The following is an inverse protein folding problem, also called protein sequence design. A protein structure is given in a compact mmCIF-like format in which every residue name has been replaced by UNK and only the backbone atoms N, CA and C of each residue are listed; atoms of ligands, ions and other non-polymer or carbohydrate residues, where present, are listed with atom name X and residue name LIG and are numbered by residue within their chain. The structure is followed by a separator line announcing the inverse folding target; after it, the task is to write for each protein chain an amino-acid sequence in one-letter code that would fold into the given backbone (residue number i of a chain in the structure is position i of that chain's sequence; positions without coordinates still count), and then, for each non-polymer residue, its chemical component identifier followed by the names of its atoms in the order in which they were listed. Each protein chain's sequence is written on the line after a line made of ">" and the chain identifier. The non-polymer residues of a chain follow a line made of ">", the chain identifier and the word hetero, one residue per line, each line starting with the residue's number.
data_IF_052978824691
#
_entry.id   IF_052978824691
#
_cell.length_a   1.000
_cell.length_b   1.000
_cell.length_c   1.000
_cell.angle_alpha   90.00
_cell.angle_beta   90.00
_cell.angle_gamma   90.00
#
_symmetry.space_group_name_H-M   'P 1'
#
loop_
_entity.id
_entity.type
_entity.pdbx_description
1 polymer ?
#
# COMPACT_ATOMS: atom_id res chain seq x y z
N UNK A 1 21.42 -1.08 -33.33
CA UNK A 1 21.02 0.02 -34.12
C UNK A 1 19.62 0.18 -35.14
N UNK A 2 19.45 1.55 -35.31
CA UNK A 2 17.97 1.57 -35.87
C UNK A 2 18.65 1.54 -37.73
N UNK A 3 18.20 0.82 -38.39
CA UNK A 3 18.59 0.42 -39.83
C UNK A 3 18.69 1.65 -40.56
N UNK A 4 19.61 2.28 -41.09
CA UNK A 4 19.65 3.45 -42.01
C UNK A 4 19.12 4.64 -41.29
N UNK A 5 19.40 5.05 -40.12
CA UNK A 5 19.15 5.68 -39.06
C UNK A 5 20.62 6.96 -38.86
N UNK A 6 21.58 6.20 -38.76
CA UNK A 6 23.09 6.80 -38.42
C UNK A 6 23.39 7.21 -40.41
N UNK A 7 23.40 8.84 -40.18
CA UNK A 7 23.77 9.17 -41.75
C UNK A 7 25.37 9.26 -41.91
N UNK A 8 25.90 9.90 -40.63
CA UNK A 8 27.27 10.06 -40.60
C UNK A 8 27.71 10.05 -38.88
N UNK A 9 29.34 10.28 -37.98
CA UNK A 9 29.45 10.28 -37.31
C UNK A 9 28.50 11.65 -36.43
N UNK A 10 28.37 12.38 -37.04
CA UNK A 10 27.57 13.18 -35.93
C UNK A 10 26.29 13.48 -36.25
N UNK A 11 25.48 13.35 -37.24
CA UNK A 11 24.02 13.28 -37.89
C UNK A 11 23.50 12.00 -38.28
N UNK A 12 22.03 11.70 -37.37
CA UNK A 12 20.70 11.21 -38.01
C UNK A 12 19.70 11.81 -38.54
N UNK A 13 18.92 10.71 -39.27
CA UNK A 13 17.79 10.86 -39.30
C UNK A 13 16.36 10.62 -38.65
N UNK A 14 15.81 12.07 -37.98
CA UNK A 14 15.39 12.12 -36.45
C UNK A 14 13.67 11.51 -37.00
N UNK A 15 13.60 11.32 -38.16
CA UNK A 15 12.33 11.17 -38.65
C UNK A 15 12.09 9.10 -38.11
N UNK A 16 13.36 9.22 -39.32
CA UNK A 16 13.68 7.23 -39.01
C UNK A 16 13.62 7.09 -37.41
N UNK A 17 14.31 7.84 -36.80
CA UNK A 17 14.46 7.48 -35.15
C UNK A 17 13.20 7.74 -34.25
N UNK A 18 12.47 8.93 -34.56
CA UNK A 18 11.23 9.00 -33.91
C UNK A 18 10.27 8.18 -34.14
N UNK A 19 10.00 7.89 -35.34
CA UNK A 19 9.03 6.28 -36.04
C UNK A 19 9.47 5.06 -35.57
N UNK A 20 10.47 4.86 -35.08
CA UNK A 20 11.23 3.93 -34.59
C UNK A 20 10.79 3.56 -33.08
N UNK A 21 11.40 4.68 -32.82
CA UNK A 21 10.49 4.93 -30.71
C UNK A 21 8.93 5.08 -30.52
N UNK A 22 8.62 5.46 -31.40
CA UNK A 22 6.69 5.55 -31.34
C UNK A 22 6.28 4.27 -31.37
N UNK A 23 7.09 3.62 -32.59
CA UNK A 23 6.40 2.20 -32.85
C UNK A 23 7.10 0.99 -31.69
N UNK A 24 8.20 1.22 -30.87
CA UNK A 24 8.36 0.78 -29.76
C UNK A 24 7.92 0.79 -28.28
N UNK A 25 7.09 2.13 -28.25
CA UNK A 25 6.37 2.20 -26.81
C UNK A 25 4.98 1.96 -27.12
N UNK A 26 4.43 1.83 -28.37
CA UNK A 26 3.06 1.40 -28.40
C UNK A 26 3.29 -0.04 -28.38
N UNK A 27 4.37 -0.77 -28.99
CA UNK A 27 4.74 -2.32 -28.83
C UNK A 27 5.02 -2.34 -27.45
N UNK A 28 5.76 -2.07 -27.02
CA UNK A 28 5.85 -2.43 -25.01
C UNK A 28 4.78 -2.36 -24.41
N UNK A 29 3.68 -0.79 -24.68
CA UNK A 29 2.60 -0.77 -24.07
C UNK A 29 1.80 -1.77 -24.22
N UNK A 30 1.41 -2.17 -25.47
CA UNK A 30 0.52 -3.53 -25.74
C UNK A 30 0.91 -4.70 -25.57
N UNK A 31 1.93 -5.40 -25.47
CA UNK A 31 2.49 -6.48 -25.41
C UNK A 31 2.70 -6.90 -23.53
N UNK A 32 3.35 -5.50 -23.22
CA UNK A 32 3.10 -5.32 -21.37
C UNK A 32 1.19 -5.54 -21.19
N UNK A 33 0.49 -5.15 -21.45
CA UNK A 33 -0.59 -4.52 -20.96
C UNK A 33 -1.33 -6.41 -21.49
N UNK A 34 -1.32 -7.11 -22.48
CA UNK A 34 -1.69 -8.14 -22.79
C UNK A 34 -1.14 -9.03 -22.04
N UNK A 35 -0.42 -9.52 -21.39
CA UNK A 35 0.69 -9.86 -20.42
C UNK A 35 -0.41 -9.91 -19.05
N UNK A 36 -0.19 -8.26 -18.87
CA UNK A 36 -0.99 -8.15 -17.65
C UNK A 36 -2.22 -8.84 -17.88
N UNK A 37 -2.76 -8.41 -18.32
CA UNK A 37 -4.48 -8.67 -18.60
C UNK A 37 -4.42 -10.56 -18.57
N UNK A 38 -3.77 -10.98 -19.20
CA UNK A 38 -3.74 -12.76 -19.31
C UNK A 38 -3.41 -13.48 -17.97
N UNK A 39 -2.36 -12.89 -17.11
CA UNK A 39 -2.09 -13.05 -16.12
C UNK A 39 -2.87 -12.71 -15.19
N UNK A 40 -3.87 -11.82 -14.64
CA UNK A 40 -4.83 -11.09 -14.01
C UNK A 40 -6.26 -12.26 -14.19
N UNK A 41 -6.11 -12.33 -15.65
CA UNK A 41 -7.39 -13.09 -15.95
C UNK A 41 -7.28 -14.66 -15.65
N UNK A 42 -6.23 -14.70 -15.35
CA UNK A 42 -5.83 -16.45 -15.39
C UNK A 42 -6.03 -16.61 -13.79
N UNK A 43 -5.09 -15.58 -12.90
CA UNK A 43 -5.30 -15.88 -11.43
C UNK A 43 -6.22 -15.29 -10.69
N UNK A 44 -7.07 -14.40 -11.01
CA UNK A 44 -8.45 -13.67 -10.59
C UNK A 44 -9.97 -13.98 -11.10
N UNK A 45 -10.05 -14.40 -12.38
CA UNK A 45 -10.99 -14.61 -13.06
C UNK A 45 -11.59 -13.04 -13.53
N UNK A 46 -11.14 -11.86 -13.78
CA UNK A 46 -10.95 -10.79 -13.83
C UNK A 46 -10.24 -10.21 -15.11
N UNK A 47 -11.15 -9.93 -15.83
CA UNK A 47 -10.73 -8.98 -17.51
C UNK A 47 -10.49 -7.71 -17.03
N UNK A 48 -9.19 -6.76 -17.08
CA UNK A 48 -8.61 -6.18 -16.88
C UNK A 48 -9.50 -4.72 -17.84
N UNK A 49 -9.79 -5.47 -18.93
CA UNK A 49 -10.49 -4.06 -19.93
C UNK A 49 -11.55 -3.79 -19.24
N UNK A 50 -12.77 -4.11 -17.78
CA UNK A 50 -13.86 -3.78 -17.71
C UNK A 50 -13.91 -3.18 -16.54
N UNK A 51 -12.11 -2.65 -15.93
CA UNK A 51 -11.88 -1.52 -15.28
C UNK A 51 -10.61 -0.35 -15.59
N UNK A 52 -11.11 0.75 -14.65
CA UNK A 52 -10.40 1.80 -15.44
C UNK A 52 -8.95 1.97 -14.69
N UNK A 53 -8.58 1.18 -13.48
CA UNK A 53 -7.46 1.46 -13.13
C UNK A 53 -7.28 0.28 -11.99
N UNK A 54 -6.14 -0.58 -11.86
CA UNK A 54 -5.55 -1.14 -11.35
C UNK A 54 -6.00 -1.44 -9.61
N UNK A 55 -6.88 -0.03 -9.34
CA UNK A 55 -7.39 -0.29 -7.65
C UNK A 55 -8.65 -0.25 -7.91
N UNK A 56 -9.38 -0.27 -9.33
CA UNK A 56 -10.60 -1.24 -9.17
C UNK A 56 -10.66 -2.14 -9.54
N UNK A 57 -9.66 -3.16 -10.08
CA UNK A 57 -8.85 -4.62 -9.81
C UNK A 57 -8.95 -4.94 -8.83
N UNK A 58 -8.42 -4.25 -7.95
CA UNK A 58 -7.87 -4.95 -6.67
C UNK A 58 -9.44 -4.38 -5.87
N UNK A 59 -9.99 -3.28 -5.59
CA UNK A 59 -11.48 -3.62 -5.34
C UNK A 59 -12.47 -4.61 -5.19
N UNK A 60 -12.34 -4.61 -7.34
CA UNK A 60 -13.17 -5.93 -6.81
C UNK A 60 -12.81 -7.57 -6.61
N UNK A 61 -11.84 -7.35 -6.61
CA UNK A 61 -10.95 -9.10 -6.27
C UNK A 61 -11.21 -8.71 -4.37
N UNK A 62 -10.73 -7.82 -3.54
CA UNK A 62 -11.55 -7.84 -2.55
C UNK A 62 -12.87 -8.18 -2.25
N UNK A 63 -13.65 -6.94 -2.76
CA UNK A 63 -15.28 -7.33 -3.18
C UNK A 63 -15.65 -8.53 -2.95
N UNK A 64 -14.97 -9.27 -3.77
CA UNK A 64 -15.59 -10.82 -3.94
C UNK A 64 -14.91 -11.92 -3.24
N UNK A 65 -13.71 -11.42 -2.65
CA UNK A 65 -12.90 -12.22 -1.49
C UNK A 65 -12.92 -12.37 -0.65
N UNK A 66 -13.04 -11.23 0.28
CA UNK A 66 -13.14 -10.38 1.58
C UNK A 66 -14.28 -9.59 1.75
N UNK A 67 -15.12 -8.65 1.15
CA UNK A 67 -15.63 -7.84 1.71
C UNK A 67 -17.58 -8.33 1.44
N UNK A 68 -17.48 -9.13 0.37
CA UNK A 68 -18.83 -9.69 0.67
C UNK A 68 -19.03 -11.04 1.42
N UNK A 69 -18.16 -12.02 1.59
CA UNK A 69 -17.99 -13.34 2.45
C UNK A 69 -17.31 -12.52 3.51
N UNK A 70 -17.50 -11.26 4.03
CA UNK A 70 -17.42 -11.04 5.68
C UNK A 70 -18.40 -10.97 6.25
N UNK A 71 -19.50 -10.42 5.75
CA UNK A 71 -21.14 -10.67 6.03
C UNK A 71 -21.32 -9.36 7.10
N UNK A 72 -20.06 -8.48 7.66
CA UNK A 72 -19.69 -7.42 8.73
C UNK A 72 -19.46 -6.28 8.57
N UNK A 73 -19.51 -6.20 7.15
CA UNK A 73 -18.84 -4.77 6.27
C UNK A 73 -19.83 -4.07 5.99
N UNK A 74 -19.63 -2.27 6.41
CA UNK A 74 -20.79 -1.43 5.87
C UNK A 74 -20.48 -0.24 5.41
N UNK A 75 -21.22 0.35 4.43
CA UNK A 75 -20.81 1.57 3.95
C UNK A 75 -20.52 2.53 5.03
N UNK A 76 -19.65 3.62 5.05
CA UNK A 76 -19.54 4.94 5.71
C UNK A 76 -19.87 5.75 5.10
N UNK A 77 -21.13 6.83 5.51
CA UNK A 77 -21.90 8.10 5.03
C UNK A 77 -21.53 8.46 6.09
N UNK A 78 -21.58 10.09 5.94
CA UNK A 78 -21.46 11.39 6.08
C UNK A 78 -20.81 11.68 7.73
N UNK A 79 -21.10 11.58 9.17
CA UNK A 79 -20.43 12.83 10.19
C UNK A 79 -19.32 11.20 10.49
N UNK A 80 -20.36 9.97 10.57
CA UNK A 80 -18.78 8.82 10.75
C UNK A 80 -17.24 8.56 9.99
N UNK A 81 -18.49 8.65 8.27
CA UNK A 81 -17.00 8.80 7.43
C UNK A 81 -16.16 10.38 7.15
N UNK A 82 -16.35 11.14 7.40
CA UNK A 82 -15.41 12.58 7.56
C UNK A 82 -14.71 12.33 9.08
N UNK A 83 -15.12 11.91 10.30
CA UNK A 83 -14.82 11.56 11.68
C UNK A 83 -13.19 10.70 11.47
N UNK A 84 -13.64 9.39 10.45
CA UNK A 84 -12.75 8.40 10.15
C UNK A 84 -11.28 9.07 9.50
N UNK A 85 -12.25 9.28 8.75
CA UNK A 85 -11.22 9.75 7.39
C UNK A 85 -10.21 10.95 8.19
N UNK A 86 -9.99 11.62 8.83
CA UNK A 86 -9.19 12.34 9.22
C UNK A 86 -8.65 11.29 10.38
N UNK A 87 -8.71 10.41 10.94
CA UNK A 87 -7.83 9.09 11.23
C UNK A 87 -6.72 8.55 10.40
N UNK A 88 -7.19 8.54 9.32
CA UNK A 88 -5.80 8.03 8.21
C UNK A 88 -4.93 9.06 8.05
N UNK A 89 -3.85 8.49 8.31
CA UNK A 89 -2.46 8.74 8.22
C UNK A 89 -1.72 7.62 7.12
N UNK A 90 -1.07 8.37 6.66
CA UNK A 90 0.18 7.44 5.57
C UNK A 90 1.04 7.18 6.29
N UNK A 91 2.16 6.33 5.31
CA UNK A 91 3.52 6.18 5.94
C UNK A 91 4.30 7.47 6.53
N UNK A 92 4.91 6.94 7.14
CA UNK A 92 5.84 8.09 8.23
C UNK A 92 7.46 7.91 7.20
N UNK A 93 7.02 9.48 6.86
CA UNK A 93 8.77 9.38 6.41
C UNK A 93 10.01 10.42 7.49
N UNK A 94 10.61 10.23 8.04
CA UNK A 94 11.39 10.86 8.94
C UNK A 94 13.18 10.89 8.75
N UNK A 95 12.98 11.70 9.12
CA UNK A 95 15.15 11.65 9.06
C UNK A 95 15.40 11.73 10.75
N UNK A 96 16.46 10.80 11.40
CA UNK A 96 16.49 11.08 12.72
C UNK A 96 16.68 12.61 13.29
N UNK A 97 16.36 12.86 14.50
CA UNK A 97 16.31 14.07 14.75
C UNK A 97 15.77 15.08 13.87
N UNK A 98 14.70 14.98 12.63
CA UNK A 98 14.36 15.98 11.71
C UNK A 98 15.35 16.59 10.99
N UNK A 99 16.46 16.53 11.29
CA UNK A 99 17.57 16.90 10.94
C UNK A 99 18.47 16.50 9.59
N UNK A 100 18.89 17.11 8.65
CA UNK A 100 19.87 16.33 7.43
C UNK A 100 20.73 15.67 8.25
N UNK A 101 21.02 14.71 7.87
CA UNK A 101 22.01 13.74 8.06
C UNK A 101 23.22 13.54 7.26
N UNK A 102 24.42 13.43 7.70
CA UNK A 102 25.44 13.00 6.69
C UNK A 102 26.81 12.33 7.30
N UNK A 103 26.67 11.37 6.76
CA UNK A 103 27.71 10.40 7.39
C UNK A 103 29.38 10.26 6.10
N UNK A 104 30.47 10.96 7.01
CA UNK A 104 31.27 10.52 6.00
C UNK A 104 32.42 9.52 6.43
N UNK A 105 31.55 8.95 7.51
CA UNK A 105 32.90 7.79 8.48
C UNK A 105 31.92 6.50 9.01
N UNK A 106 30.57 6.93 9.00
CA UNK A 106 29.48 5.49 9.59
C UNK A 106 29.04 5.06 8.41
N UNK A 107 28.82 3.54 8.37
CA UNK A 107 28.19 2.57 7.60
C UNK A 107 27.05 2.66 7.64
N UNK A 108 26.49 2.82 6.70
CA UNK A 108 24.53 2.55 6.71
C UNK A 108 24.19 1.41 6.13
N UNK A 109 23.41 0.77 7.06
CA UNK A 109 22.46 0.25 6.92
C UNK A 109 20.86 0.42 6.74
N UNK A 110 20.96 -0.61 5.60
CA UNK A 110 18.81 -0.04 4.98
C UNK A 110 18.42 -1.02 5.26
N UNK A 111 17.61 -0.68 6.37
CA UNK A 111 16.20 -1.87 6.93
C UNK A 111 15.54 -1.88 6.30
N UNK A 112 14.39 -2.47 5.39
CA UNK A 112 13.22 -2.60 4.67
C UNK A 112 12.66 -3.68 5.02
N UNK A 113 11.24 -3.26 5.31
CA UNK A 113 10.36 -4.31 5.92
C UNK A 113 9.34 -4.94 4.43
N UNK A 114 9.67 -6.52 4.51
CA UNK A 114 9.16 -7.22 3.85
C UNK A 114 7.98 -6.81 3.69
N UNK A 115 6.93 -6.51 2.21
CA UNK A 115 5.64 -6.28 1.69
C UNK A 115 4.73 -5.59 3.27
N UNK A 116 5.13 -4.49 3.74
CA UNK A 116 4.84 -3.99 5.31
C UNK A 116 3.55 -4.19 4.78
N UNK A 117 2.60 -2.87 4.44
CA UNK A 117 0.88 -3.52 4.58
C UNK A 117 0.29 -4.47 4.11
N UNK A 118 0.65 -5.49 3.31
CA UNK A 118 -0.07 -6.90 3.17
C UNK A 118 0.02 -7.61 4.83
N UNK A 119 1.54 -7.58 4.91
CA UNK A 119 2.08 -8.14 6.70
C UNK A 119 1.17 -7.72 7.30
N UNK A 120 1.09 -6.37 7.56
CA UNK A 120 0.24 -5.52 8.80
C UNK A 120 -0.92 -6.15 8.11
N UNK A 121 -2.04 -6.76 7.81
CA UNK A 121 -2.82 -6.40 7.27
C UNK A 121 -3.31 -8.73 7.46
N UNK A 122 -2.56 -9.00 7.19
CA UNK A 122 -2.46 -10.78 7.58
C UNK A 122 -1.89 -11.06 9.36
N UNK A 123 -1.16 -9.57 9.96
CA UNK A 123 -0.44 -9.81 11.11
C UNK A 123 -1.90 -8.99 12.33
N UNK A 124 -2.25 -7.90 12.06
CA UNK A 124 -3.18 -7.18 12.59
C UNK A 124 -4.95 -7.55 12.42
N UNK A 125 -5.08 -7.42 13.37
CA UNK A 125 -6.74 -7.41 13.55
C UNK A 125 -7.72 -6.02 12.49
N UNK A 126 -8.12 -6.17 11.42
CA UNK A 126 -8.72 -5.53 10.77
C UNK A 126 -9.95 -4.58 11.21
N UNK A 127 -10.78 -3.64 11.68
CA UNK A 127 -11.59 -3.37 12.08
C UNK A 127 -12.66 -3.75 11.25
N UNK A 128 -13.95 -4.04 11.76
CA UNK A 128 -15.18 -4.41 11.02
C UNK A 128 -16.06 -3.96 11.96
N UNK A 129 -17.77 -4.25 11.35
CA UNK A 129 -19.07 -3.74 11.60
C UNK A 129 -19.39 -2.22 12.14
N UNK A 130 -20.09 -2.10 13.03
CA UNK A 130 -20.85 -0.53 13.00
C UNK A 130 -20.07 0.40 13.87
N UNK A 131 -19.50 1.34 13.53
CA UNK A 131 -18.71 2.10 14.68
C UNK A 131 -19.38 2.93 15.95
N UNK A 132 -18.55 3.14 16.88
CA UNK A 132 -19.35 3.21 18.46
C UNK A 132 -19.05 4.54 18.54
N UNK A 133 -19.78 5.22 19.55
CA UNK A 133 -19.25 6.27 20.25
C UNK A 133 -18.37 5.87 20.89
N UNK A 134 -16.55 6.98 21.43
CA UNK A 134 -16.03 6.63 22.70
C UNK A 134 -16.71 6.95 23.90
N UNK A 135 -16.89 6.26 24.83
CA UNK A 135 -17.23 6.59 26.26
C UNK A 135 -16.35 7.77 26.59
N UNK A 136 -16.13 8.49 27.69
CA UNK A 136 -15.72 10.02 28.46
C UNK A 136 -14.07 8.85 29.20
N UNK A 137 -14.17 7.90 29.86
CA UNK A 137 -13.23 7.35 30.18
C UNK A 137 -12.27 6.96 29.28
N UNK A 138 -12.77 5.84 28.17
CA UNK A 138 -12.18 5.89 26.77
C UNK A 138 -11.11 6.57 25.69
N UNK A 139 -10.96 8.20 26.52
CA UNK A 139 -10.37 8.98 25.70
C UNK A 139 -9.02 8.88 26.13
N UNK A 140 -8.89 8.19 27.36
CA UNK A 140 -7.17 8.55 28.01
C UNK A 140 -6.08 7.33 27.23
N UNK A 141 -5.03 8.33 27.04
CA UNK A 141 -4.26 7.25 26.76
C UNK A 141 -3.12 6.08 27.22
N UNK A 142 -3.94 6.07 28.72
CA UNK A 142 -3.32 4.95 29.58
C UNK A 142 -4.87 3.67 29.19
N UNK A 143 -5.84 4.45 29.30
CA UNK A 143 -6.99 3.68 28.97
C UNK A 143 -6.68 2.43 27.48
N UNK A 144 -6.23 3.31 26.38
CA UNK A 144 -6.42 3.09 25.42
C UNK A 144 -5.42 1.22 25.14
N UNK A 145 -3.96 2.00 26.44
CA UNK A 145 -2.82 1.10 26.05
C UNK A 145 -3.31 -0.63 27.20
N UNK A 146 -3.75 -0.34 27.99
CA UNK A 146 -4.75 -1.16 28.91
C UNK A 146 -5.37 -2.27 27.95
N UNK A 147 -5.65 -1.72 26.98
CA UNK A 147 -6.63 -2.53 26.25
C UNK A 147 -6.32 -2.97 25.11
N UNK A 148 -4.89 -2.26 24.86
CA UNK A 148 -4.20 -3.10 23.73
C UNK A 148 -4.26 -4.52 23.27
N UNK A 149 -4.48 -4.95 22.78
CA UNK A 149 -4.25 -6.47 21.93
C UNK A 149 -2.69 -7.06 22.34
N UNK A 150 -2.76 -8.32 23.01
CA UNK A 150 -1.48 -8.88 23.70
C UNK A 150 -0.46 -9.24 22.24
N UNK A 151 0.14 -9.59 22.34
CA UNK A 151 1.30 -9.93 20.98
C UNK A 151 1.11 -10.82 19.90
N UNK A 152 0.48 -11.97 20.68
CA UNK A 152 -0.07 -12.97 19.77
C UNK A 152 -1.62 -13.28 19.88
N UNK A 153 -2.28 -12.12 19.54
CA UNK A 153 -3.86 -12.29 19.87
C UNK A 153 -4.51 -11.98 18.25
N UNK A 154 -5.38 -12.52 17.89
CA UNK A 154 -6.31 -12.37 16.68
C UNK A 154 -7.09 -11.67 16.61
N UNK A 155 -8.28 -11.63 17.48
CA UNK A 155 -9.45 -11.41 17.68
C UNK A 155 -9.26 -10.40 19.20
N UNK A 156 -10.62 -9.86 18.86
CA UNK A 156 -11.30 -9.03 19.92
C UNK A 156 -11.57 -9.71 21.28
N UNK A 157 -11.31 -9.11 22.73
CA UNK A 157 -11.76 -10.05 24.07
C UNK A 157 -12.71 -9.00 24.50
N UNK A 158 -12.85 -9.02 25.33
CA UNK A 158 -14.00 -7.99 26.04
C UNK A 158 -12.77 -7.06 26.87
N UNK A 159 -11.67 -7.60 27.63
CA UNK A 159 -10.75 -6.70 27.91
C UNK A 159 -9.59 -6.59 27.21
N UNK A 160 -9.14 -6.80 25.98
CA UNK A 160 -8.60 -6.42 24.87
C UNK A 160 -9.12 -6.38 23.63
N UNK A 161 -9.34 -5.27 23.38
CA UNK A 161 -9.96 -4.42 21.63
C UNK A 161 -9.00 -3.88 20.92
N UNK A 162 -8.26 -2.84 21.53
CA UNK A 162 -7.68 -2.40 20.71
C UNK A 162 -6.22 -3.26 19.90
N UNK A 163 -6.67 -3.12 18.47
CA UNK A 163 -5.34 -3.42 17.57
C UNK A 163 -4.18 -2.92 17.20
N UNK A 164 -3.03 -3.02 18.02
CA UNK A 164 -1.87 -2.62 17.80
C UNK A 164 -0.94 -3.18 18.40
N UNK A 165 0.55 -2.75 17.50
CA UNK A 165 2.13 -3.37 18.16
C UNK A 165 2.32 -1.84 18.18
N UNK A 166 2.87 -1.74 19.81
CA UNK A 166 4.19 -0.66 20.05
C UNK A 166 5.00 -1.33 20.41
N UNK A 167 6.37 -0.72 20.08
CA UNK A 167 7.41 -1.45 20.01
C UNK A 167 8.17 0.02 20.78
N UNK A 168 9.06 -0.07 21.96
CA UNK A 168 9.83 0.37 22.45
C UNK A 168 11.48 0.24 22.07
N UNK A 169 11.80 0.79 20.94
CA UNK A 169 13.02 0.60 20.91
C UNK A 169 14.35 1.64 21.65
N UNK A 170 15.02 1.04 22.28
CA UNK A 170 16.21 1.66 22.90
C UNK A 170 17.23 0.94 22.41
N UNK A 171 18.12 2.15 21.68
CA UNK A 171 19.79 1.71 20.92
C UNK A 171 20.38 2.07 22.09
N UNK A 172 21.29 1.16 22.35
CA UNK A 172 21.52 0.83 23.53
C UNK A 172 23.18 1.09 22.73
N UNK A 173 23.52 0.90 21.72
CA UNK A 173 25.11 1.38 21.03
C UNK A 173 25.32 1.08 19.44
N UNK A 174 25.54 1.72 18.92
CA UNK A 174 25.57 2.29 17.65
C UNK A 174 26.75 1.81 16.77
#
# INVERSE_FOLDING_TARGET
>A
SIKGCRIDENHFDLEKYSTFYCKQDVRILREGFVKFRNDILKEFDLNVYDYVSICSIANKLFENRVYFPNGNLYDLSNKPREFISRCIQGGRCMLSDNIKQKSEKKLIADFDAVSLYPSAIARLYTLEGIPKVMKKEMLSTEYLMRHLFDDDQKEPIGEKFVSGFFVLIKITEI
#
